data_IF_134494744688
#
_entry.id   IF_134494744688
#
_cell.length_a   1.000
_cell.length_b   1.000
_cell.length_c   1.000
_cell.angle_alpha   90.00
_cell.angle_beta   90.00
_cell.angle_gamma   90.00
#
_symmetry.space_group_name_H-M   'P 1'
#
loop_
_entity.id
_entity.type
_entity.pdbx_description
1 polymer ?
#
# COMPACT_ATOMS: atom_id res chain seq x y z
N UNK A 1 28.54 15.76 -1.98
CA UNK A 1 27.17 16.09 -1.36
C UNK A 1 26.97 16.12 -0.13
N UNK A 2 26.06 16.67 0.33
CA UNK A 2 26.06 17.44 1.79
C UNK A 2 24.82 15.78 2.21
N UNK A 3 24.78 15.78 3.58
CA UNK A 3 23.61 15.17 4.64
C UNK A 3 22.55 15.89 4.36
N UNK A 4 22.19 16.82 4.01
CA UNK A 4 21.10 17.85 3.86
C UNK A 4 20.50 17.33 2.17
N UNK A 5 21.66 17.48 1.62
CA UNK A 5 20.90 17.40 0.46
C UNK A 5 20.48 16.07 0.02
N UNK A 6 21.35 15.11 0.28
CA UNK A 6 20.93 13.46 0.10
C UNK A 6 19.41 13.78 1.02
N UNK A 7 19.02 14.40 2.15
CA UNK A 7 17.90 14.08 2.72
C UNK A 7 17.15 14.74 1.42
N UNK A 8 16.85 15.53 1.08
CA UNK A 8 16.11 16.10 0.36
C UNK A 8 15.97 15.73 -0.91
N UNK A 9 17.08 14.83 -1.71
CA UNK A 9 16.66 14.23 -3.21
C UNK A 9 16.29 13.09 -2.32
N UNK A 10 16.41 12.21 -1.20
CA UNK A 10 15.54 11.30 -0.79
C UNK A 10 13.58 11.39 -0.69
N UNK A 11 13.36 12.89 -0.41
CA UNK A 11 12.60 12.97 0.05
C UNK A 11 11.74 13.23 -1.03
N UNK A 12 12.09 13.79 -1.78
CA UNK A 12 11.82 14.29 -2.91
C UNK A 12 11.52 12.66 -3.85
N UNK A 13 11.85 11.89 -3.99
CA UNK A 13 11.78 10.36 -4.19
C UNK A 13 10.51 9.78 -4.02
N UNK A 14 11.02 9.88 -2.20
CA UNK A 14 9.50 9.56 -1.76
C UNK A 14 8.30 9.90 -1.95
N UNK A 15 8.34 11.18 -2.56
CA UNK A 15 6.72 11.64 -3.15
C UNK A 15 6.70 11.60 -4.31
N UNK A 16 7.48 11.41 -5.49
CA UNK A 16 7.14 11.46 -6.42
C UNK A 16 6.54 9.55 -6.58
N UNK A 17 7.43 8.84 -5.80
CA UNK A 17 6.94 7.32 -6.27
C UNK A 17 5.81 7.13 -4.93
N UNK A 18 5.35 7.70 -4.14
CA UNK A 18 3.63 8.02 -4.33
C UNK A 18 2.51 7.99 -4.84
N UNK A 19 3.32 9.52 -5.31
CA UNK A 19 2.38 9.88 -6.05
C UNK A 19 2.20 9.15 -7.76
N UNK A 20 3.19 8.61 -8.14
CA UNK A 20 2.82 8.01 -9.75
C UNK A 20 2.23 6.09 -9.21
N UNK A 21 1.92 5.99 -7.86
CA UNK A 21 1.43 4.97 -7.53
C UNK A 21 -0.11 5.27 -7.28
N UNK A 22 -0.21 6.28 -6.59
CA UNK A 22 -1.77 6.84 -6.63
C UNK A 22 -2.33 7.02 -8.00
N UNK A 23 -1.55 7.51 -8.69
CA UNK A 23 -2.02 8.11 -10.10
C UNK A 23 -2.14 6.55 -10.93
N UNK A 24 -1.51 5.57 -10.92
CA UNK A 24 -2.14 4.21 -10.90
C UNK A 24 -3.24 4.09 -10.72
N UNK A 25 -3.32 4.12 -9.56
CA UNK A 25 -4.18 3.68 -8.84
C UNK A 25 -5.63 4.50 -9.09
N UNK A 26 -6.10 5.75 -9.11
CA UNK A 26 -6.84 6.40 -9.81
C UNK A 26 -6.85 6.16 -11.15
N UNK A 27 -6.55 5.31 -11.97
CA UNK A 27 -6.95 4.44 -13.09
C UNK A 27 -7.68 3.11 -13.03
N UNK A 28 -7.77 2.74 -12.11
CA UNK A 28 -8.62 1.64 -11.84
C UNK A 28 -10.50 1.48 -11.23
N UNK A 29 -10.94 1.86 -12.30
CA UNK A 29 -12.34 1.83 -11.57
C UNK A 29 -12.35 0.16 -10.67
N UNK A 30 -13.21 1.15 -9.87
CA UNK A 30 -14.03 -0.20 -8.62
C UNK A 30 -12.41 -1.12 -8.15
N UNK A 31 -11.42 -0.71 -8.15
CA UNK A 31 -10.19 -1.33 -7.04
C UNK A 31 -9.79 -2.39 -8.07
N UNK A 32 -8.43 -2.68 -8.09
CA UNK A 32 -8.11 -4.08 -9.12
C UNK A 32 -8.87 -5.14 -8.19
N UNK A 33 -9.02 -6.50 -9.19
CA UNK A 33 -9.72 -7.67 -9.16
C UNK A 33 -9.09 -8.49 -7.45
N UNK A 34 -9.29 -9.04 -6.28
CA UNK A 34 -8.72 -9.66 -5.61
C UNK A 34 -7.44 -10.61 -5.55
N UNK A 35 -7.41 -10.77 -6.96
CA UNK A 35 -6.04 -11.62 -7.09
C UNK A 35 -5.12 -10.98 -7.89
N UNK A 36 -5.44 -9.49 -8.46
CA UNK A 36 -4.83 -9.03 -8.74
C UNK A 36 -4.52 -7.96 -7.32
N UNK A 37 -4.91 -7.88 -6.37
CA UNK A 37 -4.07 -7.27 -5.24
C UNK A 37 -3.56 -8.28 -4.31
N UNK A 38 -3.69 -9.82 -4.70
CA UNK A 38 -3.04 -10.35 -3.40
C UNK A 38 -1.48 -10.96 -4.38
N UNK A 39 -1.60 -10.48 -5.62
CA UNK A 39 -0.27 -10.72 -6.34
C UNK A 39 0.57 -9.25 -6.26
N UNK A 40 -0.06 -8.49 -6.17
CA UNK A 40 0.94 -6.85 -6.05
C UNK A 40 1.34 -6.91 -4.67
N UNK A 41 0.70 -7.44 -3.82
CA UNK A 41 0.66 -7.99 -1.93
C UNK A 41 2.08 -8.76 -2.29
N UNK A 42 2.29 -9.99 -2.59
CA UNK A 42 3.14 -10.23 -3.02
C UNK A 42 4.99 -9.74 -3.45
N UNK A 43 4.50 -9.45 -4.37
CA UNK A 43 5.71 -8.59 -4.75
C UNK A 43 5.94 -7.77 -4.39
N UNK A 44 5.04 -6.82 -3.61
CA UNK A 44 5.24 -5.48 -2.65
C UNK A 44 6.70 -6.67 -1.08
N UNK A 45 6.03 -7.17 -0.16
CA UNK A 45 6.36 -8.24 0.42
C UNK A 45 7.97 -8.70 -0.26
N UNK A 46 8.00 -9.70 -1.28
CA UNK A 46 9.56 -10.01 -2.32
C UNK A 46 10.29 -8.65 -2.06
N UNK A 47 9.63 -7.57 -2.18
CA UNK A 47 10.38 -6.24 -2.44
C UNK A 47 10.82 -6.24 -0.98
N UNK A 48 9.96 -5.98 -0.15
CA UNK A 48 10.67 -5.59 1.40
C UNK A 48 12.07 -6.88 1.87
N UNK A 49 11.89 -8.03 1.67
CA UNK A 49 12.85 -8.73 2.36
C UNK A 49 14.18 -8.24 1.18
N UNK A 50 13.74 -8.81 0.10
CA UNK A 50 14.80 -7.69 -0.94
C UNK A 50 16.15 -6.77 -0.82
N UNK A 51 15.08 -5.69 -0.59
CA UNK A 51 15.64 -4.51 0.10
C UNK A 51 16.11 -4.54 2.02
N UNK A 52 15.51 -5.24 2.32
CA UNK A 52 16.45 -5.52 3.88
C UNK A 52 17.48 -6.52 3.76
N UNK A 53 17.35 -7.57 3.19
CA UNK A 53 18.62 -8.25 2.50
C UNK A 53 19.94 -7.53 1.82
N UNK A 54 19.79 -6.34 1.14
CA UNK A 54 20.69 -5.26 0.49
C UNK A 54 21.08 -4.19 1.78
N UNK A 55 20.00 -3.73 2.62
CA UNK A 55 20.75 -3.26 3.96
C UNK A 55 21.40 -3.86 4.85
N UNK A 56 21.33 -5.09 5.50
CA UNK A 56 21.47 -5.89 5.68
C UNK A 56 23.34 -5.89 5.68
N UNK A 57 23.75 -6.77 4.07
CA UNK A 57 24.44 -6.82 4.27
C UNK A 57 25.39 -5.63 2.93
N UNK A 58 24.95 -4.28 2.96
CA UNK A 58 25.14 -3.55 2.25
C UNK A 58 25.94 -3.21 1.09
N UNK A 59 24.73 -4.55 0.33
CA UNK A 59 24.97 -4.47 -1.20
C UNK A 59 23.96 -3.53 -1.80
N UNK A 60 24.45 -2.74 -2.29
CA UNK A 60 23.98 -1.45 -3.41
C UNK A 60 24.12 -1.75 -5.04
N UNK A 61 24.43 -3.21 -5.20
CA UNK A 61 24.48 -2.95 -6.72
C UNK A 61 22.84 -3.24 -7.34
N UNK A 62 22.11 -3.79 -6.93
CA UNK A 62 20.69 -3.50 -7.15
C UNK A 62 20.14 -2.22 -7.57
N UNK A 63 20.28 -1.30 -6.34
CA UNK A 63 19.88 -0.19 -6.09
C UNK A 63 20.71 0.96 -6.82
N UNK A 64 21.68 0.62 -7.25
CA UNK A 64 22.59 1.79 -7.89
C UNK A 64 22.29 2.57 -9.12
N UNK A 65 21.50 1.50 -9.40
CA UNK A 65 20.45 1.93 -11.32
C UNK A 65 19.61 3.24 -10.32
N UNK A 66 18.62 2.57 -9.57
CA UNK A 66 17.80 3.86 -8.99
C UNK A 66 18.66 4.94 -8.92
N UNK A 67 19.67 5.15 -7.77
CA UNK A 67 20.27 5.97 -7.82
C UNK A 67 21.01 6.96 -8.37
N UNK A 68 21.28 6.52 -9.55
CA UNK A 68 22.03 6.69 -11.07
C UNK A 68 20.86 7.30 -11.69
N UNK A 69 19.74 6.69 -12.05
CA UNK A 69 18.59 7.52 -12.55
C UNK A 69 18.26 8.81 -11.62
N UNK A 70 18.17 8.77 -10.20
CA UNK A 70 17.54 9.45 -9.76
C UNK A 70 18.49 11.12 -9.46
N UNK A 71 19.67 10.63 -9.57
CA UNK A 71 21.08 11.84 -9.22
C UNK A 71 20.78 12.21 -11.46
N UNK A 72 20.78 11.51 -12.20
CA UNK A 72 20.65 11.95 -13.45
C UNK A 72 19.45 12.97 -13.72
N UNK A 73 17.92 12.42 -12.91
CA UNK A 73 16.59 13.56 -13.23
C UNK A 73 16.80 14.72 -12.63
N UNK A 74 17.75 14.80 -11.35
CA UNK A 74 17.90 16.18 -10.76
C UNK A 74 19.36 16.66 -11.57
N UNK A 75 19.97 16.32 -12.60
CA UNK A 75 21.06 16.66 -12.82
C UNK A 75 22.23 16.95 -11.65
N UNK A 76 22.66 16.03 -11.15
CA UNK A 76 23.18 15.64 -10.06
C UNK A 76 24.66 14.38 -10.58
N UNK A 77 25.72 14.67 -10.14
CA UNK A 77 26.48 13.59 -10.56
C UNK A 77 27.90 13.19 -9.25
N UNK A 78 27.42 11.59 -8.96
CA UNK A 78 28.40 11.64 -7.92
C UNK A 78 29.67 10.09 -8.24
N UNK A 79 30.84 9.94 -7.78
CA UNK A 79 31.54 8.86 -8.30
C UNK A 79 30.84 7.84 -7.38
N UNK A 80 30.65 7.08 -8.21
CA UNK A 80 30.21 5.49 -7.51
C UNK A 80 31.42 5.10 -6.10
N UNK A 81 32.59 5.33 -6.54
CA UNK A 81 33.20 5.11 -5.05
C UNK A 81 33.27 5.78 -4.13
N UNK A 82 32.39 7.09 -4.25
CA UNK A 82 32.13 8.16 -3.14
C UNK A 82 31.80 7.77 -1.96
N UNK A 83 32.19 8.08 -0.47
CA UNK A 83 30.89 8.11 0.34
C UNK A 83 29.94 8.54 0.04
N UNK A 84 29.98 9.92 -0.35
CA UNK A 84 28.32 10.34 -0.60
C UNK A 84 27.29 9.43 -1.20
N UNK A 85 27.95 8.77 -2.53
CA UNK A 85 27.62 7.65 -3.72
C UNK A 85 26.60 6.67 -2.50
N UNK A 86 27.57 6.15 -1.75
CA UNK A 86 27.09 4.89 -0.98
C UNK A 86 25.96 5.22 0.16
N UNK A 87 26.37 6.56 0.95
CA UNK A 87 24.84 6.87 1.86
C UNK A 87 23.95 7.11 0.91
N UNK A 88 24.45 7.60 0.02
CA UNK A 88 22.62 7.78 -0.66
C UNK A 88 21.85 6.59 -1.40
N UNK A 89 22.57 5.61 -1.96
CA UNK A 89 22.36 4.15 -2.19
C UNK A 89 21.66 3.51 -0.47
N UNK A 90 22.07 4.21 0.57
CA UNK A 90 21.52 3.72 2.10
C UNK A 90 20.43 4.13 2.01
N UNK A 91 20.52 5.46 1.60
CA UNK A 91 19.20 6.44 1.87
C UNK A 91 18.39 5.81 1.45
N UNK A 92 18.49 5.84 -0.64
CA UNK A 92 17.43 5.32 -0.63
C UNK A 92 16.87 3.85 -0.55
N UNK A 93 17.46 2.87 -0.18
CA UNK A 93 17.30 1.47 0.41
C UNK A 93 16.05 1.83 1.58
N UNK A 94 16.22 2.97 2.19
CA UNK A 94 15.52 3.31 3.52
C UNK A 94 14.33 3.65 2.54
N UNK A 95 14.48 4.35 2.00
CA UNK A 95 13.05 5.21 1.49
C UNK A 95 12.25 4.33 0.28
N UNK A 96 12.93 3.51 -0.11
CA UNK A 96 12.26 2.07 -1.03
C UNK A 96 11.51 1.77 0.01
N UNK A 97 12.15 1.08 1.05
CA UNK A 97 11.32 0.13 2.44
C UNK A 97 10.00 1.31 2.50
N UNK A 98 10.27 2.06 3.17
CA UNK A 98 9.09 3.62 3.53
C UNK A 98 8.26 3.28 2.59
N UNK A 99 8.36 3.47 1.39
CA UNK A 99 7.35 3.51 0.30
C UNK A 99 6.80 2.09 -0.37
N UNK A 100 7.49 0.93 0.37
CA UNK A 100 6.96 0.23 0.25
C UNK A 100 5.81 -0.37 1.10
N UNK A 101 6.48 -0.03 2.60
CA UNK A 101 5.53 -0.27 3.39
C UNK A 101 3.64 0.63 3.35
N UNK A 102 4.62 1.77 3.01
CA UNK A 102 3.14 2.91 2.52
C UNK A 102 1.64 2.22 1.66
N UNK A 103 3.13 1.54 0.28
CA UNK A 103 1.97 0.80 -0.09
C UNK A 103 1.43 -0.05 0.07
N UNK A 104 1.54 -1.48 0.61
CA UNK A 104 1.33 -2.28 1.46
C UNK A 104 -0.43 -2.18 2.63
N UNK A 105 0.48 -0.84 3.33
CA UNK A 105 -0.83 0.05 4.15
C UNK A 105 -1.85 0.14 3.38
N UNK A 106 -1.63 0.78 2.09
CA UNK A 106 -2.71 1.43 1.14
C UNK A 106 -3.31 0.29 0.59
N UNK A 107 -3.06 -0.71 0.38
CA UNK A 107 -3.68 -2.09 -0.48
C UNK A 107 -4.47 -2.61 0.59
N UNK A 108 -4.73 -2.38 2.02
CA UNK A 108 -5.63 -2.74 3.11
C UNK A 108 -5.99 -1.65 3.37
N UNK A 109 -6.58 -0.45 2.60
CA UNK A 109 -7.07 0.45 3.13
C UNK A 109 -6.71 2.11 3.82
N UNK A 110 -5.69 1.70 4.28
CA UNK A 110 -5.33 2.20 5.44
C UNK A 110 -4.35 3.49 5.36
N UNK A 111 -5.04 4.38 4.67
CA UNK A 111 -4.39 5.52 4.56
C UNK A 111 -4.65 6.78 5.35
N UNK A 112 -5.47 7.05 6.41
CA UNK A 112 -5.69 7.75 8.01
C UNK A 112 -4.20 8.07 8.57
N UNK A 113 -3.03 6.83 8.47
CA UNK A 113 -2.30 6.87 9.27
C UNK A 113 -1.19 7.83 9.19
N UNK A 114 -1.48 8.86 7.90
CA UNK A 114 -1.01 10.07 7.08
C UNK A 114 -0.75 11.05 7.58
N UNK A 115 -2.52 11.64 8.21
CA UNK A 115 -2.77 12.35 8.59
C UNK A 115 -2.74 12.24 10.04
N UNK A 116 -2.37 11.48 10.78
CA UNK A 116 -1.93 11.47 12.05
C UNK A 116 -0.79 12.45 12.54
N UNK A 117 -0.04 12.96 11.78
CA UNK A 117 1.11 13.99 12.04
C UNK A 117 0.30 15.04 13.20
N UNK A 118 1.17 15.81 14.31
CA UNK A 118 1.15 16.28 15.41
C UNK A 118 0.65 17.97 14.73
N UNK A 119 -0.48 18.31 14.04
CA UNK A 119 -1.08 19.43 13.60
C UNK A 119 -2.01 19.46 12.97
N UNK A 120 -3.23 19.41 13.66
CA UNK A 120 -4.86 19.91 13.63
C UNK A 120 -5.83 19.19 12.60
N UNK A 121 -6.35 18.55 12.41
CA UNK A 121 -7.74 18.81 12.16
C UNK A 121 -8.37 18.03 13.08
N UNK A 122 -7.94 18.64 14.99
CA UNK A 122 -9.18 18.40 15.37
C UNK A 122 -10.39 18.40 15.21
N UNK A 123 -11.72 17.04 14.94
CA UNK A 123 -12.78 17.37 16.57
C UNK A 123 -12.64 15.84 16.09
N UNK A 124 -13.59 15.29 17.58
CA UNK A 124 -14.12 13.58 17.89
C UNK A 124 -15.65 13.82 16.98
N UNK A 125 -15.51 13.64 15.38
CA UNK A 125 -16.38 13.53 14.56
C UNK A 125 -17.20 12.04 15.27
N UNK A 126 -17.60 11.88 15.90
CA UNK A 126 -18.87 11.15 16.24
C UNK A 126 -19.83 11.13 14.82
N UNK A 127 -19.37 9.38 14.01
CA UNK A 127 -19.92 9.12 13.03
C UNK A 127 -21.04 9.17 13.16
N UNK A 128 -21.94 9.96 12.62
CA UNK A 128 -23.65 9.51 12.87
C UNK A 128 -23.50 8.38 11.69
N UNK A 129 -23.46 6.71 12.35
CA UNK A 129 -23.79 5.53 10.88
C UNK A 129 -25.38 5.71 10.64
N UNK A 130 -25.17 6.36 9.28
CA UNK A 130 -26.57 6.54 8.87
C UNK A 130 -26.71 4.55 8.91
N UNK A 131 -28.22 3.95 8.77
CA UNK A 131 -28.38 2.70 8.99
C UNK A 131 -27.87 1.77 7.86
N UNK A 132 -26.78 1.45 7.97
CA UNK A 132 -26.03 0.34 7.10
C UNK A 132 -27.34 -0.53 6.91
N UNK A 133 -26.96 -0.70 5.48
CA UNK A 133 -27.73 -2.00 4.73
C UNK A 133 -26.51 -3.57 5.50
N UNK A 134 -27.81 -4.84 5.74
CA UNK A 134 -27.15 -5.78 6.40
C UNK A 134 -25.92 -6.08 5.40
N UNK A 135 -25.45 -7.29 5.57
CA UNK A 135 -24.34 -7.74 4.82
C UNK A 135 -25.19 -8.82 3.68
N UNK A 136 -25.95 -9.19 3.97
CA UNK A 136 -26.68 -10.41 3.10
C UNK A 136 -27.16 -9.27 1.91
N UNK A 137 -28.27 -8.04 2.23
CA UNK A 137 -28.49 -7.12 1.79
C UNK A 137 -27.47 -6.74 0.32
N UNK A 138 -26.43 -6.29 1.05
CA UNK A 138 -25.07 -5.68 -0.06
C UNK A 138 -24.14 -6.92 -1.21
N UNK A 139 -24.60 -8.26 -0.34
CA UNK A 139 -23.57 -9.18 -1.49
C UNK A 139 -23.95 -8.92 -3.24
N UNK A 140 -25.64 -8.98 -3.32
CA UNK A 140 -25.87 -8.83 -4.78
C UNK A 140 -25.54 -7.86 -5.62
N UNK A 141 -25.47 -6.50 -5.04
CA UNK A 141 -24.37 -5.22 -5.61
C UNK A 141 -23.13 -5.70 -5.87
N UNK A 142 -22.57 -6.23 -4.96
CA UNK A 142 -21.38 -6.62 -5.06
C UNK A 142 -21.04 -7.90 -6.27
N UNK A 143 -21.99 -8.98 -6.38
CA UNK A 143 -21.66 -9.59 -7.19
C UNK A 143 -21.91 -9.27 -8.57
N UNK A 144 -22.75 -8.67 -8.67
CA UNK A 144 -23.63 -7.80 -9.77
C UNK A 144 -22.41 -6.63 -10.50
N UNK A 145 -21.62 -6.09 -9.15
CA UNK A 145 -20.35 -5.05 -9.64
C UNK A 145 -19.11 -6.06 -10.30
N UNK A 146 -19.09 -7.11 -9.85
CA UNK A 146 -17.79 -8.61 -10.50
C UNK A 146 -18.11 -9.46 -11.05
N UNK A 147 -19.50 -8.90 -11.96
CA UNK A 147 -20.13 -10.10 -12.92
C UNK A 147 -19.11 -10.55 -13.97
N UNK A 148 -18.18 -10.16 -14.23
CA UNK A 148 -17.27 -9.90 -15.21
C UNK A 148 -15.85 -10.98 -14.77
N UNK A 149 -16.36 -11.62 -13.45
CA UNK A 149 -15.57 -12.58 -12.95
C UNK A 149 -15.97 -14.33 -13.60
N UNK A 150 -15.36 -15.42 -13.62
CA UNK A 150 -15.54 -16.42 -13.19
C UNK A 150 -16.53 -17.24 -12.47
N UNK A 151 -17.86 -17.45 -12.85
CA UNK A 151 -18.74 -18.15 -12.44
C UNK A 151 -18.25 -19.40 -11.15
N UNK A 152 -17.79 -19.70 -11.23
CA UNK A 152 -16.73 -20.82 -10.11
C UNK A 152 -15.82 -19.62 -9.19
N UNK A 153 -15.44 -19.02 -9.63
CA UNK A 153 -14.60 -17.87 -8.31
C UNK A 153 -15.58 -16.92 -7.80
N UNK A 154 -16.76 -16.83 -8.13
CA UNK A 154 -17.92 -16.21 -7.82
C UNK A 154 -18.92 -17.13 -6.79
N UNK A 155 -19.19 -17.79 -7.02
CA UNK A 155 -19.41 -19.02 -6.18
C UNK A 155 -18.61 -19.54 -5.55
N UNK A 156 -17.59 -19.37 -5.53
CA UNK A 156 -16.59 -19.65 -4.26
C UNK A 156 -16.68 -18.32 -3.16
N UNK A 157 -16.77 -17.47 -3.77
CA UNK A 157 -16.78 -16.11 -2.73
C UNK A 157 -18.19 -15.88 -1.54
N UNK A 158 -19.38 -16.04 -2.52
CA UNK A 158 -20.67 -16.21 -2.15
C UNK A 158 -20.77 -17.41 -0.86
N UNK A 159 -19.93 -18.70 -1.36
CA UNK A 159 -20.05 -19.57 0.04
C UNK A 159 -18.84 -19.00 1.16
N UNK A 160 -17.93 -18.18 1.30
CA UNK A 160 -17.22 -17.82 1.83
C UNK A 160 -17.86 -16.51 2.89
N UNK A 161 -18.41 -15.64 2.14
CA UNK A 161 -19.43 -14.61 2.73
C UNK A 161 -20.70 -15.30 3.47
N UNK A 162 -21.60 -16.17 2.95
CA UNK A 162 -22.03 -16.78 3.51
C UNK A 162 -21.77 -17.39 5.05
N UNK A 163 -20.39 -18.27 4.81
CA UNK A 163 -20.56 -18.81 6.07
C UNK A 163 -19.59 -17.82 6.90
N UNK A 164 -19.11 -16.57 6.30
CA UNK A 164 -18.69 -15.42 7.65
C UNK A 164 -19.91 -14.73 8.14
N UNK A 165 -20.92 -14.84 7.65
CA UNK A 165 -22.46 -14.36 7.76
C UNK A 165 -22.96 -15.65 8.99
N UNK A 166 -23.07 -16.62 8.71
CA UNK A 166 -23.18 -17.74 9.95
C UNK A 166 -22.51 -17.59 10.61
N UNK A 167 -21.19 -17.25 10.94
CA UNK A 167 -20.24 -17.25 11.99
C UNK A 167 -20.15 -15.76 12.75
N UNK A 168 -20.65 -14.32 12.19
CA UNK A 168 -20.86 -13.42 13.16
C UNK A 168 -22.09 -12.50 12.98
N UNK A 169 -22.98 -13.55 12.24
CA UNK A 169 -24.22 -13.16 12.05
C UNK A 169 -24.36 -11.79 10.69
N UNK A 170 -26.06 -11.76 10.13
CA UNK A 170 -26.09 -11.23 9.44
C UNK A 170 -26.64 -9.23 10.18
N UNK A 171 -25.67 -9.23 10.21
CA UNK A 171 -25.95 -7.28 10.87
C UNK A 171 -25.33 -6.43 10.02
N UNK A 172 -25.80 -5.17 10.21
CA UNK A 172 -24.94 -4.07 9.33
C UNK A 172 -23.35 -4.13 9.34
N UNK A 173 -23.44 -3.78 7.89
CA UNK A 173 -22.09 -3.73 7.22
C UNK A 173 -20.97 -2.77 8.44
N UNK A 174 -21.78 -1.74 8.51
CA UNK A 174 -20.70 -0.52 9.40
C UNK A 174 -21.09 -1.06 10.81
N UNK A 175 -21.35 -2.49 11.22
CA UNK A 175 -21.42 -2.73 12.94
C UNK A 175 -20.08 -3.95 12.48
N UNK A 176 -19.48 -3.93 11.42
CA UNK A 176 -18.96 -5.60 11.16
C UNK A 176 -17.33 -5.01 11.75
N UNK A 177 -16.81 -5.79 12.95
CA UNK A 177 -15.58 -5.00 13.33
C UNK A 177 -14.38 -6.04 13.19
N UNK A 178 -12.98 -5.45 13.34
CA UNK A 178 -11.87 -7.21 13.31
C UNK A 178 -12.26 -8.11 14.15
N UNK A 179 -12.82 -8.18 15.42
CA UNK A 179 -13.11 -9.10 16.21
C UNK A 179 -13.31 -9.52 15.41
N UNK A 180 -15.18 -9.71 14.35
CA UNK A 180 -15.79 -10.54 13.87
C UNK A 180 -14.85 -10.91 12.73
N UNK A 181 -13.73 -10.53 11.92
CA UNK A 181 -13.02 -10.98 11.29
C UNK A 181 -11.78 -12.03 11.83
N UNK A 182 -12.03 -12.19 12.73
CA UNK A 182 -11.17 -12.94 13.59
C UNK A 182 -11.60 -14.53 14.15
N UNK A 183 -13.25 -13.87 14.09
CA UNK A 183 -13.85 -15.41 14.41
C UNK A 183 -14.04 -16.55 13.65
N UNK A 184 -13.44 -16.16 11.75
CA UNK A 184 -13.84 -16.65 10.66
C UNK A 184 -12.61 -16.88 9.83
#
# INVERSE_FOLDING_TARGET
MTLEQIKRLVQVYITEELEEREVGRMGHKNGGDDAERDTIALVITSSLDDTAEQLQRNDYRRISKDVDELLQRHRRTLSKSSEAYHRLCRELLKAKQYVLKKELDRQDGLYFADFASPGGIGDGATVVMESSRLISDVLPEYFKTYDNRRERTNKGKARRLERFIECVGDKPLAEVTKTDCKLF
#
